data_IF_823520504512
#
_entry.id   IF_823520504512
#
_cell.length_a   1.000
_cell.length_b   1.000
_cell.length_c   1.000
_cell.angle_alpha   90.00
_cell.angle_beta   90.00
_cell.angle_gamma   90.00
#
_symmetry.space_group_name_H-M   'P 1'
#
loop_
_entity.id
_entity.type
_entity.pdbx_description
1 polymer ?
#
# COMPACT_ATOMS: atom_id res chain seq x y z
N UNK A 1 -8.64 -6.34 4.96
CA UNK A 1 -7.43 -6.29 4.89
C UNK A 1 -6.11 -6.77 5.00
N UNK A 2 -5.47 -6.88 6.13
CA UNK A 2 -4.60 -7.12 6.68
C UNK A 2 -4.25 -8.67 5.73
N UNK A 3 -5.34 -9.88 6.19
CA UNK A 3 -5.14 -10.90 5.20
C UNK A 3 -5.28 -10.74 3.69
N UNK A 4 -6.01 -10.03 3.12
CA UNK A 4 -6.13 -9.89 1.83
C UNK A 4 -4.72 -9.26 1.11
N UNK A 5 -4.44 -8.20 1.71
CA UNK A 5 -3.12 -7.48 1.30
C UNK A 5 -2.01 -8.34 1.22
N UNK A 6 -1.99 -9.21 2.37
CA UNK A 6 -0.64 -9.87 2.83
C UNK A 6 -0.89 -11.30 1.81
N UNK A 7 -1.83 -11.74 1.22
CA UNK A 7 -2.29 -12.77 0.24
C UNK A 7 -1.95 -12.55 -1.05
N UNK A 8 -2.06 -11.53 -1.65
CA UNK A 8 -2.31 -11.01 -2.71
C UNK A 8 -0.99 -10.47 -2.92
N UNK A 9 -0.16 -9.50 -2.37
CA UNK A 9 1.11 -9.11 -2.59
C UNK A 9 1.66 -10.02 -2.63
N UNK A 10 1.68 -11.43 -1.70
CA UNK A 10 2.30 -12.86 -2.05
C UNK A 10 2.11 -13.08 -3.33
N UNK A 11 1.28 -13.16 -4.00
CA UNK A 11 0.82 -13.76 -5.50
C UNK A 11 1.44 -12.93 -6.34
N UNK A 12 1.10 -11.91 -6.06
CA UNK A 12 1.71 -10.66 -7.12
C UNK A 12 3.58 -10.81 -7.02
N UNK A 13 3.76 -10.83 -5.71
CA UNK A 13 5.42 -11.01 -5.83
C UNK A 13 5.77 -12.22 -6.49
N UNK A 14 5.06 -13.26 -6.58
CA UNK A 14 5.62 -14.54 -6.89
C UNK A 14 5.70 -14.22 -8.51
N UNK A 15 4.58 -13.85 -8.72
CA UNK A 15 3.97 -13.51 -10.86
C UNK A 15 5.26 -13.33 -11.12
N UNK A 16 5.61 -12.01 -10.29
CA UNK A 16 6.76 -10.61 -10.35
C UNK A 16 8.05 -11.43 -10.71
N UNK A 17 8.05 -12.13 -10.03
CA UNK A 17 9.61 -12.85 -9.84
C UNK A 17 10.03 -13.66 -11.02
N UNK A 18 9.62 -14.49 -11.21
CA UNK A 18 9.27 -15.23 -12.81
C UNK A 18 9.67 -14.27 -13.86
N UNK A 19 8.78 -13.07 -13.87
CA UNK A 19 9.00 -12.49 -15.28
C UNK A 19 10.60 -11.28 -15.18
N UNK A 20 11.26 -11.23 -13.75
CA UNK A 20 12.33 -10.63 -13.58
C UNK A 20 12.09 -9.32 -13.18
N UNK A 21 10.76 -8.26 -13.55
CA UNK A 21 11.06 -7.06 -13.65
C UNK A 21 11.44 -6.20 -12.47
N UNK A 22 12.00 -5.01 -13.02
CA UNK A 22 12.97 -4.11 -12.43
C UNK A 22 12.48 -3.34 -11.34
N UNK A 23 11.07 -2.59 -11.99
CA UNK A 23 10.25 -1.93 -11.17
C UNK A 23 9.61 -2.74 -9.87
N UNK A 24 9.40 -3.79 -10.01
CA UNK A 24 8.69 -4.77 -9.05
C UNK A 24 9.70 -4.51 -7.62
N UNK A 25 11.30 -4.54 -7.99
CA UNK A 25 12.33 -4.26 -6.87
C UNK A 25 12.47 -3.07 -6.12
N UNK A 26 12.04 -2.15 -7.00
CA UNK A 26 11.99 -0.58 -6.36
C UNK A 26 10.15 -0.82 -5.35
N UNK A 27 9.54 -1.11 -5.53
CA UNK A 27 7.99 -1.19 -5.00
C UNK A 27 8.49 -1.71 -4.20
N UNK A 28 8.96 -3.31 -3.79
CA UNK A 28 9.56 -4.04 -2.50
C UNK A 28 10.71 -3.32 -1.87
N UNK A 29 11.19 -2.35 -2.56
CA UNK A 29 12.01 -1.72 -1.39
C UNK A 29 11.57 -0.84 -0.79
N UNK A 30 10.70 0.18 -1.27
CA UNK A 30 9.69 1.03 -0.69
C UNK A 30 8.94 0.25 0.06
N UNK A 31 8.28 -0.58 -0.02
CA UNK A 31 7.08 -1.23 0.86
C UNK A 31 8.45 -2.22 2.13
N UNK A 32 8.99 -2.75 1.95
CA UNK A 32 9.86 -3.19 2.87
C UNK A 32 10.82 -1.96 4.06
N UNK A 33 10.94 -0.81 3.44
CA UNK A 33 11.16 0.54 4.42
C UNK A 33 9.78 0.62 5.10
N UNK A 34 9.07 1.10 4.69
CA UNK A 34 7.83 1.43 5.46
C UNK A 34 7.43 0.72 6.51
N UNK A 35 7.54 -0.76 6.02
CA UNK A 35 7.30 -2.11 6.75
C UNK A 35 8.15 -2.18 7.91
N UNK A 36 9.87 -1.58 7.81
CA UNK A 36 10.74 -1.77 8.75
C UNK A 36 9.92 -0.59 10.01
N UNK A 37 9.95 0.69 9.46
CA UNK A 37 9.37 1.33 10.27
C UNK A 37 8.16 0.94 11.29
N UNK A 38 7.22 0.40 10.46
CA UNK A 38 5.79 0.57 11.60
C UNK A 38 6.61 -1.09 11.97
N UNK A 39 7.20 -2.19 11.80
CA UNK A 39 7.21 -3.10 12.77
C UNK A 39 8.19 -2.71 13.38
N UNK A 40 9.30 -1.55 13.95
CA UNK A 40 10.02 -0.99 14.56
C UNK A 40 9.37 -0.33 16.16
N UNK A 41 8.07 0.75 14.82
CA UNK A 41 7.10 1.46 16.20
C UNK A 41 6.06 0.13 17.14
N UNK A 42 5.81 -1.18 16.38
CA UNK A 42 5.11 -2.57 17.21
C UNK A 42 6.01 -2.34 18.47
N UNK A 43 7.28 -3.06 17.83
CA UNK A 43 8.95 -3.37 18.61
C UNK A 43 8.63 -2.61 19.90
N UNK A 44 9.07 -1.28 19.93
CA UNK A 44 9.23 0.00 20.66
C UNK A 44 7.69 -0.35 21.90
N UNK A 45 6.38 -0.34 20.91
CA UNK A 45 5.08 -0.96 21.99
C UNK A 45 5.25 -2.02 22.88
N UNK A 46 6.12 -3.17 22.35
CA UNK A 46 6.08 -4.49 23.15
C UNK A 46 7.16 -4.05 23.98
N UNK A 47 7.75 -3.07 24.34
CA UNK A 47 8.21 -2.63 25.46
C UNK A 47 8.12 -2.11 26.33
N UNK A 48 6.75 -2.23 26.58
CA UNK A 48 5.67 -1.03 27.05
C UNK A 48 6.06 0.48 27.59
N UNK A 49 6.76 0.99 26.23
CA UNK A 49 6.74 2.22 26.28
C UNK A 49 5.53 3.15 25.67
N UNK A 50 5.33 4.06 26.78
CA UNK A 50 3.69 4.31 26.48
C UNK A 50 3.90 5.24 24.61
N UNK A 51 3.41 5.18 23.71
CA UNK A 51 3.84 5.86 22.66
C UNK A 51 2.37 6.72 22.00
N UNK A 52 2.71 8.03 21.41
CA UNK A 52 2.00 8.29 21.36
C UNK A 52 1.06 8.32 20.38
N UNK A 53 -0.33 8.56 20.55
CA UNK A 53 -1.12 8.28 18.80
C UNK A 53 -1.03 9.17 17.80
N UNK A 54 -0.05 10.59 17.99
CA UNK A 54 0.50 11.02 16.28
C UNK A 54 1.28 10.19 15.27
N UNK A 55 2.41 9.43 16.36
CA UNK A 55 3.39 8.48 15.80
C UNK A 55 2.62 7.41 15.21
N UNK A 56 2.12 6.87 15.62
CA UNK A 56 0.50 5.73 15.08
C UNK A 56 -0.08 6.41 13.60
N UNK A 57 -0.60 8.17 13.95
CA UNK A 57 -0.89 8.17 12.52
C UNK A 57 -0.14 8.63 11.48
N UNK A 58 1.22 9.03 11.83
CA UNK A 58 2.52 8.98 10.77
C UNK A 58 2.38 8.45 9.88
N UNK A 59 2.86 7.01 10.93
CA UNK A 59 2.93 5.46 10.24
C UNK A 59 1.68 4.99 8.87
N UNK A 60 0.30 5.69 9.53
CA UNK A 60 -0.24 5.06 8.39
C UNK A 60 -0.28 6.08 7.25
N UNK A 61 0.28 7.47 7.59
CA UNK A 61 0.01 8.70 6.20
C UNK A 61 1.21 8.09 5.59
N UNK A 62 2.65 7.41 6.14
CA UNK A 62 3.48 6.88 5.24
C UNK A 62 3.01 5.69 4.38
N UNK A 63 2.37 4.95 4.73
CA UNK A 63 1.58 3.75 3.99
C UNK A 63 0.93 4.37 2.90
N UNK A 64 -0.09 4.93 3.29
CA UNK A 64 -0.47 5.49 2.03
C UNK A 64 0.18 6.23 1.18
N UNK A 65 1.36 6.83 1.33
CA UNK A 65 1.86 7.77 0.19
C UNK A 65 2.52 6.89 -0.11
N UNK A 66 2.80 5.47 0.36
CA UNK A 66 3.77 4.62 -0.48
C UNK A 66 2.71 3.80 -1.74
N UNK A 67 1.95 3.25 -1.23
CA UNK A 67 0.30 3.33 -2.24
C UNK A 67 0.16 4.16 -3.13
N UNK A 68 0.53 5.25 -2.97
CA UNK A 68 0.36 6.51 -3.36
C UNK A 68 1.17 6.63 -4.71
N UNK A 69 2.68 6.39 -4.50
CA UNK A 69 3.77 6.47 -5.75
C UNK A 69 3.82 5.29 -6.00
N UNK A 70 3.41 4.09 -5.38
CA UNK A 70 3.36 3.16 -6.26
C UNK A 70 2.81 2.61 -7.01
N UNK A 71 1.49 3.44 -7.29
CA UNK A 71 0.02 3.38 -8.26
C UNK A 71 1.16 4.08 -9.18
N UNK A 72 1.16 5.20 -8.98
CA UNK A 72 1.92 6.56 -10.01
C UNK A 72 3.19 6.16 -10.74
N UNK A 73 3.84 5.31 -10.61
CA UNK A 73 4.93 4.46 -11.16
C UNK A 73 4.10 3.62 -12.29
N UNK A 74 3.00 2.64 -11.58
CA UNK A 74 2.41 1.89 -12.59
C UNK A 74 1.56 2.50 -13.39
N UNK A 75 1.37 3.27 -13.02
CA UNK A 75 0.38 4.19 -14.79
C UNK A 75 1.53 4.61 -15.28
N UNK A 76 2.54 5.11 -14.53
CA UNK A 76 3.79 5.47 -15.86
C UNK A 76 4.01 4.33 -16.89
N UNK A 77 4.51 3.33 -15.94
CA UNK A 77 4.99 1.92 -16.66
C UNK A 77 3.59 1.77 -17.96
N UNK A 78 2.52 1.59 -17.91
CA UNK A 78 1.40 1.44 -18.48
C UNK A 78 1.34 2.89 -20.01
N UNK A 79 1.69 4.16 -19.57
CA UNK A 79 1.81 5.23 -20.98
C UNK A 79 3.11 4.60 -21.24
N UNK A 80 4.20 4.11 -21.01
CA UNK A 80 5.41 4.39 -21.42
C UNK A 80 5.24 2.70 -22.29
N UNK A 81 4.47 1.90 -22.12
CA UNK A 81 3.84 0.82 -22.79
C UNK A 81 3.58 0.46 -24.07
N UNK A 82 2.50 1.79 -23.79
CA UNK A 82 1.12 2.05 -24.52
C UNK A 82 1.91 2.75 -25.91
N UNK A 83 2.80 3.70 -25.69
CA UNK A 83 3.30 4.63 -26.52
C UNK A 83 4.69 4.03 -27.56
N UNK A 84 4.93 2.68 -26.64
CA UNK A 84 6.03 2.17 -26.89
C UNK A 84 7.41 2.86 -27.19
N UNK A 85 7.05 3.59 -26.34
CA UNK A 85 8.90 5.17 -25.98
C UNK A 85 10.20 3.86 -25.86
N UNK A 86 9.95 2.85 -25.74
CA UNK A 86 10.94 1.90 -25.15
C UNK A 86 11.01 0.95 -25.86
N UNK A 87 12.13 0.55 -26.89
CA UNK A 87 12.17 -0.52 -27.82
C UNK A 87 12.77 -1.74 -26.68
N UNK A 88 12.40 -2.81 -26.65
CA UNK A 88 12.84 -3.95 -25.77
C UNK A 88 12.61 -3.58 -24.45
N UNK A 89 11.29 -3.26 -24.05
CA UNK A 89 10.46 -3.49 -22.87
C UNK A 89 10.12 -4.78 -22.68
N UNK A 90 10.90 -5.08 -22.05
CA UNK A 90 10.90 -6.61 -21.47
C UNK A 90 9.59 -7.12 -20.42
N UNK A 91 8.39 -5.98 -20.23
CA UNK A 91 7.58 -5.79 -19.42
C UNK A 91 6.26 -7.09 -20.10
N UNK A 92 5.75 -7.84 -19.25
CA UNK A 92 4.71 -8.84 -20.12
C UNK A 92 3.28 -7.74 -19.84
N UNK A 93 2.44 -8.36 -20.56
CA UNK A 93 0.78 -7.04 -20.54
C UNK A 93 -0.16 -7.97 -19.69
N UNK A 94 0.43 -9.18 -18.95
CA UNK A 94 -0.06 -10.00 -18.42
C UNK A 94 -0.15 -9.63 -17.08
N UNK A 95 1.39 -9.30 -16.51
CA UNK A 95 1.38 -9.07 -15.20
C UNK A 95 1.20 -6.95 -15.02
N UNK A 96 1.01 -6.21 -16.19
CA UNK A 96 0.52 -5.28 -16.39
C UNK A 96 -0.73 -5.13 -16.19
N UNK A 97 -1.56 -5.95 -16.49
CA UNK A 97 -3.22 -5.75 -16.34
C UNK A 97 -3.33 -6.30 -14.45
N UNK A 98 -2.64 -7.56 -14.70
CA UNK A 98 -2.90 -8.42 -13.02
C UNK A 98 -2.16 -7.17 -12.02
N UNK A 99 -1.42 -6.33 -12.20
CA UNK A 99 -0.86 -5.52 -11.24
C UNK A 99 -1.70 -4.32 -11.14
N UNK A 100 -2.31 -3.78 -12.28
CA UNK A 100 -3.30 -2.67 -12.30
C UNK A 100 -4.42 -2.79 -11.40
N UNK A 101 -5.23 -4.19 -12.08
CA UNK A 101 -6.09 -4.39 -11.10
C UNK A 101 -6.02 -4.33 -9.89
N UNK A 102 -4.65 -4.90 -8.77
CA UNK A 102 -4.60 -5.27 -7.53
C UNK A 102 -4.41 -3.60 -7.12
N UNK A 103 -3.12 -2.96 -7.94
CA UNK A 103 -3.34 -1.76 -7.64
C UNK A 103 -4.22 -0.48 -6.91
N UNK A 104 -5.80 -1.02 -8.00
CA UNK A 104 -6.63 0.36 -7.71
C UNK A 104 -7.71 -0.77 -6.97
N UNK A 105 -7.64 -2.10 -7.14
CA UNK A 105 -8.01 -2.22 -6.15
C UNK A 105 -7.40 -2.03 -4.31
N UNK A 106 -6.42 -1.80 -4.03
CA UNK A 106 -5.56 -1.11 -2.94
C UNK A 106 -5.80 0.05 -2.87
N UNK A 107 -6.23 0.77 -3.99
CA UNK A 107 -6.36 2.45 -3.51
C UNK A 107 -7.45 2.63 -3.35
N UNK A 108 -8.90 2.06 -3.71
CA UNK A 108 -9.82 2.16 -3.48
C UNK A 108 -9.91 1.49 -1.75
N UNK A 109 -9.44 0.38 -1.14
CA UNK A 109 -9.70 -0.31 0.26
C UNK A 109 -8.88 1.39 1.10
N UNK A 110 -7.92 1.58 0.86
CA UNK A 110 -7.14 2.89 1.18
C UNK A 110 -7.61 3.85 1.49
N UNK A 111 -8.47 4.15 0.24
CA UNK A 111 -9.43 5.51 0.53
C UNK A 111 -10.35 5.33 1.29
N UNK A 112 -10.91 4.36 1.55
CA UNK A 112 -12.11 3.84 2.33
C UNK A 112 -11.72 3.90 3.71
N UNK A 113 -10.52 3.20 3.68
CA UNK A 113 -10.08 2.99 5.31
C UNK A 113 -9.56 4.61 5.79
N UNK A 114 -8.98 5.81 4.92
CA UNK A 114 -8.42 6.72 5.47
C UNK A 114 -9.73 7.53 5.56
N UNK A 115 -10.90 7.57 4.73
CA UNK A 115 -11.93 8.50 4.57
C UNK A 115 -12.81 8.03 6.15
N UNK A 116 -12.60 6.94 6.72
CA UNK A 116 -13.43 5.75 7.52
C UNK A 116 -12.93 6.41 8.92
N UNK A 117 -11.28 6.75 8.74
CA UNK A 117 -10.40 6.61 10.31
C UNK A 117 -9.77 8.60 10.10
N UNK A 118 -9.77 9.14 8.91
CA UNK A 118 -9.63 10.43 9.19
C UNK A 118 -10.62 11.57 8.77
N UNK A 119 -11.90 11.19 8.06
CA UNK A 119 -12.30 12.11 7.04
C UNK A 119 -13.96 12.16 7.93
N UNK A 120 -14.61 10.80 7.76
CA UNK A 120 -15.89 10.43 8.81
C UNK A 120 -15.89 11.01 10.43
N UNK A 121 -15.75 12.13 10.82
CA UNK A 121 -16.09 12.56 12.16
C UNK A 121 -16.94 11.38 12.75
N UNK A 122 -16.23 10.71 13.69
CA UNK A 122 -16.95 10.14 14.75
C UNK A 122 -17.94 11.14 15.10
N UNK A 123 -19.46 11.35 14.88
CA UNK A 123 -20.42 11.99 15.56
C UNK A 123 -20.37 11.26 17.35
N UNK A 124 -20.36 12.87 17.88
CA UNK A 124 -20.11 11.69 19.41
C UNK A 124 -20.81 10.75 19.33
N UNK A 125 -20.77 9.51 19.67
CA UNK A 125 -21.82 8.90 20.17
C UNK A 125 -22.21 9.59 21.53
N UNK A 126 -23.66 9.95 21.01
CA UNK A 126 -24.51 9.84 22.53
C UNK A 126 -24.76 8.83 23.41
N UNK A 127 -24.08 9.14 24.22
CA UNK A 127 -23.87 8.36 25.56
C UNK A 127 -25.46 8.14 26.15
N UNK A 128 -26.42 7.04 25.35
CA UNK A 128 -27.51 7.11 25.74
C UNK A 128 -26.89 6.27 27.45
N UNK A 129 -27.04 6.69 28.15
CA UNK A 129 -27.38 6.47 29.50
C UNK A 129 -28.43 4.99 29.44
N UNK A 130 -28.12 4.25 30.27
CA UNK A 130 -29.08 2.91 30.31
C UNK A 130 -29.67 3.99 31.48
N UNK A 131 -31.28 3.64 31.12
CA UNK A 131 -31.62 3.80 32.83
C UNK A 131 -33.05 2.95 32.86
#
# INVERSE_FOLDING_TARGET
MHWYHHALTFVYAAITYSEHQAWARWSLALNLTVHTIMYFYFGVRALKIQTPRPVAKFITTIQIVQFVISCYIFADLVVIKTYNQIPDCAVSWNVLSIGGLMYLSYLYLFAEFFYNAYIKKRSPTKSTKSQ
#
